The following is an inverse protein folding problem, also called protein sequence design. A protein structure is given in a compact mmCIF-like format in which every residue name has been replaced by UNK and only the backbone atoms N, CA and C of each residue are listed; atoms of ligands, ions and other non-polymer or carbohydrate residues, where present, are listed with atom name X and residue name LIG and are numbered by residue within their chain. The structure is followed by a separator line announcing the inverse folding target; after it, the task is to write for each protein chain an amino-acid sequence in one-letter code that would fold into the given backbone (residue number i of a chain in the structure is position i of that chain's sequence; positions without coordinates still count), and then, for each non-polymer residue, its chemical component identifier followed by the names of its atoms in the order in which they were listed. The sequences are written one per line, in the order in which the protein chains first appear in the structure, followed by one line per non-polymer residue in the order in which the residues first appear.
data_IF_927414386949
#
_entry.id   IF_927414386949
#
_cell.length_a   1.000
_cell.length_b   1.000
_cell.length_c   1.000
_cell.angle_alpha   90.00
_cell.angle_beta   90.00
_cell.angle_gamma   90.00
#
_symmetry.space_group_name_H-M   'P 1'
#
loop_
_entity.id
_entity.type
_entity.pdbx_description
1 polymer ?
#
# COMPACT_ATOMS: atom_id res chain seq x y z
N UNK A 1 19.52 52.08 20.83
CA UNK A 1 19.20 50.54 21.34
C UNK A 1 18.33 50.19 20.84
N UNK A 2 17.99 48.75 21.05
CA UNK A 2 17.23 47.54 20.45
C UNK A 2 16.98 47.10 19.27
N UNK A 3 17.99 46.13 18.82
CA UNK A 3 18.11 45.68 17.81
C UNK A 3 17.09 44.37 17.77
N UNK A 4 16.11 44.31 16.35
CA UNK A 4 15.41 43.47 16.01
C UNK A 4 16.29 42.69 15.74
N UNK A 5 15.75 40.87 16.23
CA UNK A 5 16.24 39.53 15.76
C UNK A 5 15.28 39.18 14.79
N UNK A 6 15.98 38.76 13.57
CA UNK A 6 15.17 38.18 12.19
C UNK A 6 14.66 36.94 13.34
N UNK A 7 13.35 36.34 12.14
CA UNK A 7 12.93 35.21 12.92
C UNK A 7 14.13 33.82 12.15
N UNK A 8 14.54 32.98 12.69
CA UNK A 8 15.01 32.03 12.41
C UNK A 8 14.43 31.11 11.51
N UNK A 9 14.19 31.04 10.08
CA UNK A 9 14.55 30.45 9.22
C UNK A 9 15.24 29.76 9.32
N UNK A 10 15.34 28.42 10.17
CA UNK A 10 16.20 26.90 9.62
C UNK A 10 15.48 26.22 8.58
N UNK A 11 15.68 26.75 7.36
CA UNK A 11 15.72 26.44 6.03
C UNK A 11 17.43 25.47 5.93
N UNK A 12 17.13 24.11 6.77
CA UNK A 12 18.05 23.48 6.57
C UNK A 12 17.79 22.85 5.37
N UNK A 13 18.51 23.90 3.80
CA UNK A 13 18.82 22.84 2.65
C UNK A 13 19.69 21.58 3.39
N UNK A 14 19.42 20.50 3.83
CA UNK A 14 20.37 19.27 3.98
C UNK A 14 20.59 18.70 2.33
N UNK A 15 21.36 19.12 1.57
CA UNK A 15 21.94 18.44 0.37
C UNK A 15 22.80 17.48 0.83
N UNK A 16 22.23 16.09 0.64
CA UNK A 16 22.16 14.51 0.17
C UNK A 16 21.63 13.96 1.17
N UNK A 17 21.32 14.07 2.28
CA UNK A 17 20.80 12.97 2.99
C UNK A 17 19.47 13.37 2.86
N UNK A 18 18.62 12.77 2.32
CA UNK A 18 16.80 12.89 2.17
C UNK A 18 16.31 12.81 3.94
N UNK A 19 14.96 13.11 4.15
CA UNK A 19 14.38 13.23 5.29
C UNK A 19 14.88 11.81 5.52
N UNK A 20 15.66 12.00 7.14
CA UNK A 20 16.29 10.65 7.60
C UNK A 20 14.99 10.45 8.75
N UNK A 21 14.38 9.25 8.67
CA UNK A 21 13.10 8.92 9.55
C UNK A 21 13.33 7.08 9.85
N UNK A 22 12.49 6.84 11.09
CA UNK A 22 12.43 5.58 11.47
C UNK A 22 11.54 4.73 10.73
N UNK A 23 11.67 3.42 10.28
CA UNK A 23 10.84 2.51 9.61
C UNK A 23 9.45 2.90 10.24
N UNK A 24 9.22 3.15 11.52
CA UNK A 24 8.07 3.49 12.09
C UNK A 24 7.12 4.52 11.69
N UNK A 25 8.03 5.41 11.27
CA UNK A 25 7.16 7.01 10.87
C UNK A 25 7.28 6.53 9.32
N UNK A 26 8.16 6.07 8.75
CA UNK A 26 7.73 5.49 7.20
C UNK A 26 6.23 4.78 6.92
N UNK A 27 6.37 3.73 8.16
CA UNK A 27 5.24 2.76 6.94
C UNK A 27 4.15 3.80 7.69
N UNK A 28 3.97 4.43 8.49
CA UNK A 28 2.86 5.15 9.02
C UNK A 28 2.80 6.28 7.90
N UNK A 29 3.42 6.94 7.24
CA UNK A 29 3.34 7.84 6.18
C UNK A 29 2.83 7.05 5.14
N UNK A 30 3.04 6.05 4.67
CA UNK A 30 2.64 5.34 3.66
C UNK A 30 1.44 4.27 3.82
N UNK A 31 0.60 4.51 4.85
CA UNK A 31 -0.49 3.69 5.22
C UNK A 31 -0.40 2.22 5.65
N UNK A 32 0.92 1.53 5.88
CA UNK A 32 1.16 0.44 6.65
C UNK A 32 1.62 0.61 7.62
N UNK A 33 1.38 -1.36 8.51
CA UNK A 33 1.71 -1.27 9.61
C UNK A 33 3.06 -1.56 9.69
N UNK A 34 3.41 -1.13 11.09
CA UNK A 34 4.76 -1.43 11.34
C UNK A 34 5.76 -2.75 11.05
N UNK A 35 4.45 -3.81 12.04
CA UNK A 35 5.16 -5.17 12.00
C UNK A 35 5.44 -5.69 10.69
N UNK A 36 4.37 -5.20 9.42
CA UNK A 36 4.39 -5.49 7.85
C UNK A 36 5.28 -5.18 7.34
N UNK A 37 6.03 -3.82 7.50
CA UNK A 37 7.05 -3.32 6.75
C UNK A 37 8.59 -4.06 7.28
N UNK A 38 8.77 -4.55 8.67
CA UNK A 38 9.92 -5.15 9.60
C UNK A 38 9.73 -6.82 9.22
N UNK A 39 8.70 -7.01 9.46
CA UNK A 39 8.56 -8.91 9.18
C UNK A 39 8.79 -9.09 7.77
N UNK A 40 8.12 -8.49 6.95
CA UNK A 40 7.81 -8.89 5.18
C UNK A 40 8.86 -8.37 4.60
N UNK A 41 9.61 -6.90 4.56
CA UNK A 41 10.16 -6.00 3.72
C UNK A 41 11.55 -6.11 3.98
N UNK A 42 11.75 -5.50 5.65
CA UNK A 42 13.32 -5.42 6.32
C UNK A 42 14.19 -6.81 6.15
N UNK A 43 13.82 -7.60 6.04
CA UNK A 43 14.02 -9.56 5.82
C UNK A 43 14.86 -9.57 4.16
N UNK A 44 14.40 -8.94 3.53
CA UNK A 44 14.64 -8.72 2.12
C UNK A 44 16.15 -8.40 1.72
N UNK A 45 17.09 -9.35 0.96
CA UNK A 45 18.52 -8.39 0.66
C UNK A 45 18.52 -7.72 -0.07
N UNK A 46 17.30 -6.87 -1.04
CA UNK A 46 17.23 -5.72 -1.51
C UNK A 46 16.19 -4.51 -1.40
N UNK A 47 15.99 -4.57 0.52
CA UNK A 47 15.30 -3.46 1.30
C UNK A 47 16.63 -2.60 1.37
N UNK A 48 16.30 -1.40 1.69
CA UNK A 48 17.08 -0.37 1.85
C UNK A 48 18.28 -0.39 3.21
N UNK A 49 19.03 -0.15 3.66
CA UNK A 49 20.05 -0.64 4.84
C UNK A 49 20.01 1.10 5.75
N UNK A 50 20.12 1.04 7.00
CA UNK A 50 19.90 1.82 7.95
C UNK A 50 21.33 2.29 7.78
N UNK A 51 20.93 3.74 7.36
CA UNK A 51 22.24 4.99 7.46
C UNK A 51 22.70 5.39 8.68
N UNK A 52 21.99 5.53 10.10
CA UNK A 52 22.37 5.64 11.21
C UNK A 52 21.52 4.91 12.21
N UNK A 53 21.81 5.27 13.41
CA UNK A 53 21.05 5.22 14.67
C UNK A 53 20.75 6.11 15.23
N UNK A 54 19.72 6.43 15.44
CA UNK A 54 18.88 7.25 16.14
C UNK A 54 19.70 7.26 17.79
N UNK A 55 19.98 8.53 18.25
CA UNK A 55 20.94 8.66 19.50
C UNK A 55 19.56 8.47 20.65
N UNK A 56 20.36 7.47 21.28
CA UNK A 56 19.28 7.39 22.50
C UNK A 56 18.55 8.35 23.40
N UNK A 57 17.27 8.14 23.48
CA UNK A 57 16.30 9.53 24.13
C UNK A 57 15.96 8.34 25.43
N UNK A 58 16.27 8.23 26.44
CA UNK A 58 15.25 7.82 27.78
C UNK A 58 15.59 6.30 28.13
N UNK A 59 15.26 5.27 28.12
CA UNK A 59 15.70 3.84 28.62
C UNK A 59 15.50 2.56 27.14
N UNK A 60 15.31 3.42 26.14
CA UNK A 60 14.62 2.65 25.24
C UNK A 60 15.69 1.71 24.35
N UNK A 61 15.56 0.74 23.28
CA UNK A 61 16.80 0.63 22.64
C UNK A 61 17.20 1.49 21.50
N UNK A 62 17.86 1.38 20.76
CA UNK A 62 18.49 2.71 19.39
C UNK A 62 17.75 2.19 18.54
N UNK A 63 17.05 3.38 17.95
CA UNK A 63 16.11 3.12 16.44
C UNK A 63 16.79 3.51 15.74
N UNK A 64 16.95 2.59 14.24
CA UNK A 64 17.69 2.64 13.45
C UNK A 64 16.38 3.73 11.87
N UNK A 65 17.21 4.49 11.86
CA UNK A 65 16.76 6.05 10.67
C UNK A 65 17.22 5.42 9.04
N UNK A 66 16.59 5.24 8.81
CA UNK A 66 16.66 4.98 7.13
C UNK A 66 16.29 6.42 6.25
N UNK A 67 17.01 6.31 5.07
CA UNK A 67 16.95 7.69 4.06
C UNK A 67 15.63 7.31 3.65
N UNK A 68 14.67 8.20 3.31
CA UNK A 68 13.07 8.79 3.28
C UNK A 68 12.73 8.54 1.65
N UNK A 69 13.57 9.01 0.86
CA UNK A 69 13.64 8.80 -0.44
C UNK A 69 14.25 7.69 -0.84
N UNK A 70 15.43 6.92 -0.39
CA UNK A 70 15.72 5.86 -0.63
C UNK A 70 14.47 4.27 -0.37
N UNK A 71 13.85 4.96 0.99
CA UNK A 71 12.62 3.67 0.64
C UNK A 71 11.51 3.74 0.11
N UNK A 72 11.07 5.22 -0.20
CA UNK A 72 10.61 5.61 -1.56
C UNK A 72 10.16 4.91 -2.54
N UNK A 73 11.87 4.90 -3.11
CA UNK A 73 12.23 4.69 -4.14
C UNK A 73 12.25 3.16 -4.54
N UNK A 74 12.89 2.43 -3.14
CA UNK A 74 13.02 0.70 -3.44
C UNK A 74 11.05 0.43 -3.15
N UNK A 75 10.23 1.26 -2.34
CA UNK A 75 8.69 0.82 -2.35
C UNK A 75 8.29 1.11 -3.69
N UNK A 76 8.66 2.43 -5.01
CA UNK A 76 8.16 2.23 -6.22
C UNK A 76 8.51 1.13 -7.06
N UNK A 77 10.11 0.89 -6.71
CA UNK A 77 10.52 -0.51 -7.68
C UNK A 77 9.74 -1.37 -7.55
N UNK A 78 9.60 -2.23 -6.26
CA UNK A 78 8.89 -2.76 -5.35
C UNK A 78 7.51 -3.04 -6.07
N UNK A 79 6.72 -2.24 -6.06
CA UNK A 79 5.52 -2.31 -6.65
C UNK A 79 5.43 -2.25 -8.20
N UNK A 80 6.48 -1.88 -8.70
CA UNK A 80 6.70 -2.20 -10.31
C UNK A 80 6.66 -3.49 -10.77
N UNK A 81 7.95 -3.90 -10.42
CA UNK A 81 7.83 -5.55 -10.14
C UNK A 81 6.93 -6.88 -9.93
N UNK A 82 5.93 -6.07 -8.54
CA UNK A 82 4.80 -6.62 -8.26
C UNK A 82 3.69 -6.50 -8.78
N UNK A 83 3.50 -5.80 -9.72
CA UNK A 83 2.08 -5.17 -10.44
C UNK A 83 1.75 -6.85 -10.87
N UNK A 84 0.25 -7.20 -10.41
CA UNK A 84 -0.60 -8.23 -10.48
C UNK A 84 -0.66 -8.10 -12.54
N UNK A 85 0.08 -9.72 -12.69
CA UNK A 85 -0.21 -9.90 -13.95
C UNK A 85 -1.67 -9.18 -14.87
N UNK A 86 -1.42 -8.41 -15.59
CA UNK A 86 -2.70 -7.83 -16.03
C UNK A 86 -3.88 -9.05 -16.50
N UNK A 87 -5.25 -8.78 -15.90
CA UNK A 87 -5.90 -10.10 -16.56
C UNK A 87 -6.45 -9.57 -17.98
N UNK A 88 -6.25 -10.50 -18.92
CA UNK A 88 -6.68 -10.25 -20.25
C UNK A 88 -8.68 -10.14 -20.00
N UNK A 89 -9.12 -9.34 -21.10
CA UNK A 89 -10.67 -9.14 -20.82
C UNK A 89 -10.94 -10.12 -21.48
N UNK A 90 -12.11 -10.78 -21.05
CA UNK A 90 -12.79 -12.00 -21.50
C UNK A 90 -13.49 -11.96 -23.11
N UNK A 91 -14.14 -12.91 -23.63
CA UNK A 91 -14.79 -12.76 -24.52
C UNK A 91 -15.96 -12.76 -24.86
N UNK A 92 -16.64 -11.90 -23.51
CA UNK A 92 -17.77 -11.59 -23.64
C UNK A 92 -17.69 -10.13 -22.25
N UNK A 93 -16.92 -9.33 -22.60
CA UNK A 93 -16.73 -8.21 -21.43
C UNK A 93 -17.72 -7.83 -21.24
N UNK A 94 -19.09 -7.29 -22.05
CA UNK A 94 -19.97 -6.82 -21.09
C UNK A 94 -21.03 -7.04 -20.50
N UNK A 95 -21.16 -8.57 -20.70
CA UNK A 95 -21.81 -9.58 -19.24
C UNK A 95 -21.47 -9.35 -18.20
N UNK A 96 -22.91 -9.26 -17.44
CA UNK A 96 -23.25 -8.91 -15.89
C UNK A 96 -22.94 -10.07 -15.16
N UNK A 97 -21.90 -10.67 -14.91
CA UNK A 97 -21.58 -12.05 -14.00
C UNK A 97 -21.52 -11.66 -12.48
N UNK A 98 -21.59 -12.78 -11.68
CA UNK A 98 -21.54 -12.78 -10.40
C UNK A 98 -19.81 -12.76 -10.07
N UNK A 99 -19.25 -12.20 -9.05
CA UNK A 99 -17.62 -12.17 -8.56
C UNK A 99 -17.03 -13.43 -8.63
N UNK A 100 -17.94 -14.12 -8.22
CA UNK A 100 -17.59 -15.58 -8.70
C UNK A 100 -17.07 -16.39 -9.58
N UNK A 101 -18.24 -16.08 -10.31
CA UNK A 101 -18.07 -16.60 -12.00
C UNK A 101 -17.17 -15.67 -12.55
N UNK A 102 -17.00 -14.26 -12.28
CA UNK A 102 -15.83 -13.99 -12.94
C UNK A 102 -14.48 -14.26 -12.51
N UNK A 103 -14.66 -14.72 -11.45
CA UNK A 103 -13.04 -15.19 -10.86
C UNK A 103 -12.57 -16.31 -11.26
N UNK A 104 -13.38 -17.33 -11.60
CA UNK A 104 -13.84 -18.64 -12.17
C UNK A 104 -13.26 -18.27 -13.91
N UNK A 105 -14.09 -17.62 -14.44
CA UNK A 105 -13.73 -17.11 -15.53
C UNK A 105 -12.02 -16.70 -15.69
N UNK A 106 -11.49 -15.68 -14.82
CA UNK A 106 -10.19 -15.07 -14.69
C UNK A 106 -8.97 -15.96 -14.36
N UNK A 107 -9.53 -17.44 -14.35
CA UNK A 107 -8.75 -18.52 -13.56
C UNK A 107 -8.51 -18.19 -11.72
N UNK A 108 -8.74 -17.24 -11.38
CA UNK A 108 -8.63 -16.59 -10.03
C UNK A 108 -9.44 -17.09 -8.50
N UNK A 109 -8.57 -17.20 -7.33
CA UNK A 109 -9.66 -17.53 -6.39
C UNK A 109 -10.29 -16.56 -6.18
N UNK A 110 -11.97 -17.24 -6.13
CA UNK A 110 -12.70 -16.18 -5.49
C UNK A 110 -13.11 -15.22 -4.46
N UNK A 111 -11.66 -16.04 -3.08
CA UNK A 111 -11.66 -15.20 -2.09
C UNK A 111 -10.77 -14.10 -2.09
N UNK A 112 -9.83 -14.18 -3.52
CA UNK A 112 -9.05 -12.74 -3.88
C UNK A 112 -9.89 -11.70 -4.59
N UNK A 113 -11.39 -12.43 -5.34
CA UNK A 113 -11.62 -11.44 -5.88
C UNK A 113 -12.74 -11.26 -4.70
N UNK A 114 -13.41 -11.54 -3.72
CA UNK A 114 -13.90 -10.92 -2.74
C UNK A 114 -13.44 -10.12 -1.59
N UNK A 115 -12.31 -10.20 -1.60
CA UNK A 115 -11.97 -9.07 -0.86
C UNK A 115 -11.34 -7.95 -1.29
N UNK A 116 -11.65 -7.60 -2.43
CA UNK A 116 -11.80 -6.13 -3.40
C UNK A 116 -13.15 -5.88 -3.73
N UNK A 117 -14.12 -6.77 -2.76
CA UNK A 117 -15.68 -6.27 -2.99
C UNK A 117 -15.49 -4.90 -3.32
N UNK A 118 -15.52 -4.12 -1.85
CA UNK A 118 -15.49 -2.88 -1.95
C UNK A 118 -14.99 -2.29 -2.87
N UNK A 119 -14.09 -2.41 -3.47
CA UNK A 119 -13.41 -1.97 -4.81
C UNK A 119 -14.42 -2.26 -5.75
N UNK A 120 -14.68 -3.32 -5.91
CA UNK A 120 -15.26 -3.32 -6.82
C UNK A 120 -17.03 -2.83 -6.84
N UNK A 121 -17.33 -2.82 -5.97
CA UNK A 121 -19.15 -1.88 -5.50
C UNK A 121 -18.75 -0.40 -6.07
N UNK A 122 -17.64 -0.13 -5.57
CA UNK A 122 -17.20 1.30 -6.51
C UNK A 122 -16.72 1.91 -7.93
N UNK A 123 -15.85 1.08 -8.36
CA UNK A 123 -15.33 1.22 -9.66
C UNK A 123 -16.26 0.52 -10.85
N UNK A 124 -17.05 -0.94 -9.96
CA UNK A 124 -17.60 -1.49 -11.33
C UNK A 124 -19.12 -1.19 -11.47
N UNK A 125 -19.48 -1.35 -12.50
CA UNK A 125 -21.14 -1.36 -13.20
C UNK A 125 -21.65 -2.25 -12.58
N UNK A 126 -22.78 -2.05 -11.39
CA UNK A 126 -23.40 -3.30 -11.03
C UNK A 126 -25.05 -3.26 -11.33
N UNK A 127 -25.70 -4.35 -11.17
CA UNK A 127 -27.15 -4.47 -10.62
C UNK A 127 -27.72 -6.07 -9.65
N UNK A 128 -28.27 -5.67 -9.30
CA UNK A 128 -28.88 -6.69 -7.86
C UNK A 128 -29.93 -7.00 -8.73
N UNK A 129 -30.26 -8.45 -8.62
CA UNK A 129 -30.95 -9.30 -9.46
C UNK A 129 -31.57 -10.62 -8.16
N UNK A 130 -32.42 -10.24 -7.71
CA UNK A 130 -33.12 -10.54 -6.32
C UNK A 130 -31.49 -10.71 -5.45
N UNK A 131 -31.48 -11.93 -4.41
CA UNK A 131 -30.37 -11.99 -3.49
C UNK A 131 -28.86 -11.84 -4.55
N UNK A 132 -29.24 -11.57 -5.23
CA UNK A 132 -27.91 -11.62 -5.79
C UNK A 132 -27.09 -10.44 -6.65
N UNK A 133 -25.77 -9.81 -6.56
CA UNK A 133 -25.09 -8.80 -7.09
C UNK A 133 -24.60 -9.52 -8.30
N UNK A 134 -25.05 -8.64 -9.51
CA UNK A 134 -23.78 -9.28 -11.06
C UNK A 134 -23.50 -8.25 -11.41
N UNK A 135 -21.89 -7.88 -11.81
CA UNK A 135 -21.30 -7.13 -11.88
C UNK A 135 -20.86 -6.90 -13.33
N UNK A 136 -20.84 -5.98 -14.34
CA UNK A 136 -19.67 -6.31 -15.40
C UNK A 136 -18.61 -6.55 -15.65
N UNK A 137 -18.34 -7.63 -16.54
CA UNK A 137 -16.90 -8.29 -16.29
C UNK A 137 -16.37 -7.15 -16.54
N UNK A 138 -15.94 -6.40 -17.63
CA UNK A 138 -14.41 -5.50 -18.18
C UNK A 138 -14.59 -4.46 -17.13
N UNK A 139 -15.35 -4.10 -16.28
CA UNK A 139 -15.29 -3.24 -14.97
C UNK A 139 -14.22 -4.07 -14.04
N UNK A 140 -14.72 -5.02 -13.51
CA UNK A 140 -14.22 -5.72 -12.78
C UNK A 140 -13.06 -5.88 -12.98
N UNK A 141 -12.52 -6.12 -14.56
CA UNK A 141 -11.01 -6.41 -14.57
C UNK A 141 -10.35 -5.46 -14.78
N UNK A 142 -11.24 -4.09 -15.18
CA UNK A 142 -10.03 -2.93 -15.59
C UNK A 142 -9.67 -2.76 -13.76
N UNK A 143 -10.77 -2.70 -12.75
CA UNK A 143 -10.80 -2.51 -11.50
C UNK A 143 -9.61 -3.16 -11.06
N UNK A 144 -9.63 -4.63 -11.04
CA UNK A 144 -8.59 -5.12 -10.94
C UNK A 144 -7.21 -5.40 -11.22
N UNK A 145 -7.35 -4.96 -12.37
CA UNK A 145 -5.96 -4.24 -12.96
C UNK A 145 -5.09 -3.23 -12.69
N UNK A 146 -6.23 -1.90 -11.92
CA UNK A 146 -6.23 -1.20 -11.55
C UNK A 146 -5.12 -1.32 -9.53
N UNK A 147 -5.83 -2.29 -9.46
CA UNK A 147 -5.55 -2.60 -8.14
C UNK A 147 -3.56 -2.51 -7.44
N UNK A 148 -3.98 -1.45 -6.27
CA UNK A 148 -2.23 -1.63 -5.68
C UNK A 148 -1.68 -2.87 -5.18
N UNK A 149 -0.88 -3.38 -5.29
CA UNK A 149 -0.25 -4.81 -5.17
C UNK A 149 -0.22 -5.09 -3.57
N UNK A 150 -0.46 -6.45 -3.27
CA UNK A 150 -0.35 -6.87 -1.38
C UNK A 150 0.27 -6.34 -0.67
N UNK A 151 -0.65 -6.05 0.07
CA UNK A 151 0.49 -5.11 1.29
C UNK A 151 -0.52 -4.05 1.66
N UNK A 152 -0.90 -2.73 0.52
CA UNK A 152 -2.43 -1.79 1.09
C UNK A 152 -3.43 -2.49 1.89
N UNK A 153 -3.60 -2.32 3.15
CA UNK A 153 -4.79 -2.12 3.43
C UNK A 153 -5.84 -1.33 2.90
N UNK A 154 -6.79 -1.56 2.50
CA UNK A 154 -7.87 -0.77 2.15
C UNK A 154 -8.65 -0.46 3.08
N UNK A 155 -8.50 -1.70 4.31
CA UNK A 155 -9.44 -1.34 5.37
C UNK A 155 -8.49 -1.57 6.86
N UNK A 156 -8.46 0.03 7.48
CA UNK A 156 -7.44 -0.33 8.78
C UNK A 156 -8.71 -0.59 10.21
N UNK A 157 -9.49 -0.90 10.03
CA UNK A 157 -10.69 -1.21 10.81
C UNK A 157 -10.90 -2.89 10.93
N UNK A 158 -10.82 -3.33 9.85
CA UNK A 158 -10.50 -5.16 9.51
C UNK A 158 -9.93 -5.57 9.77
N UNK A 159 -8.50 -4.76 10.21
CA UNK A 159 -7.57 -5.11 11.20
C UNK A 159 -7.55 -4.80 12.85
N UNK A 160 -7.78 -3.96 12.92
CA UNK A 160 -8.64 -4.30 14.47
C UNK A 160 -9.18 -4.91 15.07
N UNK A 161 -10.11 -6.13 14.14
CA UNK A 161 -10.52 -7.36 14.76
C UNK A 161 -9.73 -8.15 14.97
N UNK A 162 -8.50 -7.98 14.57
CA UNK A 162 -7.82 -9.48 14.38
C UNK A 162 -6.54 -9.70 15.37
N UNK A 163 -7.12 -9.59 16.61
CA UNK A 163 -6.55 -9.27 17.85
C UNK A 163 -6.89 -10.66 18.63
N UNK A 164 -6.56 -11.86 18.96
CA UNK A 164 -7.25 -12.25 20.49
C UNK A 164 -6.49 -12.10 21.59
#
# INVERSE_FOLDING_TARGET
MAGAWPPRRRSGHNDGMGDMLTLEEWAARHGYGPDTVRNQWSVRDDFPTHKRHRPRVGSGARSEEYDADELDTWLTHWHQHRRPTPHSVPEHPDEYRTLGAIARLLGLDGKTVTQYRALMDEHAEHEDRGQRRYYRTRDVVTALNARPGHGRTTDPDTDRRRKP
#
